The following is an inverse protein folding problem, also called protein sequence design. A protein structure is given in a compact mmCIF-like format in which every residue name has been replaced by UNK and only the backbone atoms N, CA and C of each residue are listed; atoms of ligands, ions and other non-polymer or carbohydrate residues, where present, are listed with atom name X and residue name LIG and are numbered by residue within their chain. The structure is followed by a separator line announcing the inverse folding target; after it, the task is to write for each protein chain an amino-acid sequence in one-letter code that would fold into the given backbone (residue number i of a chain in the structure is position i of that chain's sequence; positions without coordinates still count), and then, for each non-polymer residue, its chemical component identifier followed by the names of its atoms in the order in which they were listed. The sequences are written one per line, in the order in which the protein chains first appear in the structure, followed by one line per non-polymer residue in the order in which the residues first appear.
data_IF_879079947215
#
_entry.id   IF_879079947215
#
_cell.length_a   1.000
_cell.length_b   1.000
_cell.length_c   1.000
_cell.angle_alpha   90.00
_cell.angle_beta   90.00
_cell.angle_gamma   90.00
#
_symmetry.space_group_name_H-M   'P 1'
#
loop_
_entity.id
_entity.type
_entity.pdbx_description
1 polymer ?
#
# COMPACT_ATOMS: atom_id res chain seq x y z
N UNK A 1 -10.98 -0.15 16.55
CA UNK A 1 -10.58 0.67 15.98
C UNK A 1 -10.85 0.03 14.26
N UNK A 2 -10.88 0.76 13.78
CA UNK A 2 -10.92 0.76 12.15
C UNK A 2 -9.72 0.71 11.46
N UNK A 3 -9.50 -0.37 10.03
CA UNK A 3 -8.79 0.06 9.17
C UNK A 3 -9.16 0.44 8.22
N UNK A 4 -8.53 1.15 7.34
CA UNK A 4 -8.99 1.99 6.04
C UNK A 4 -8.17 1.67 5.28
N UNK A 5 -8.06 1.93 4.31
CA UNK A 5 -7.17 1.42 3.01
C UNK A 5 -7.00 2.52 1.40
N UNK A 6 -6.06 3.08 1.03
CA UNK A 6 -5.81 3.91 -0.14
C UNK A 6 -4.48 3.65 -0.83
N UNK A 7 -3.99 3.65 -1.93
CA UNK A 7 -3.06 4.03 -2.62
C UNK A 7 -2.86 4.71 -3.53
N UNK A 8 -1.76 5.14 -4.22
CA UNK A 8 -1.79 5.82 -5.79
C UNK A 8 -2.38 7.35 -5.08
N UNK A 9 -1.96 7.93 -4.16
CA UNK A 9 -2.43 9.53 -4.40
C UNK A 9 -1.98 10.33 -5.25
N UNK A 10 -0.52 10.00 -6.22
CA UNK A 10 -0.25 10.81 -7.14
C UNK A 10 0.37 12.18 -6.71
N UNK A 11 0.64 12.56 -5.70
CA UNK A 11 0.66 14.27 -4.69
C UNK A 11 1.55 14.91 -5.46
N UNK A 12 1.51 16.24 -5.67
CA UNK A 12 1.98 16.68 -7.25
C UNK A 12 2.52 17.96 -6.60
N UNK A 13 2.65 18.50 -5.51
CA UNK A 13 2.39 19.61 -4.62
C UNK A 13 3.65 20.61 -5.27
N UNK A 14 4.86 19.48 -5.00
CA UNK A 14 6.34 20.64 -5.04
C UNK A 14 6.39 19.84 -6.93
N UNK A 15 6.30 19.05 -7.44
CA UNK A 15 6.87 19.03 -8.99
C UNK A 15 5.27 18.58 -9.61
N UNK A 16 5.06 19.84 -10.11
CA UNK A 16 3.60 20.12 -11.28
C UNK A 16 3.43 18.82 -12.30
N UNK A 17 3.33 17.63 -11.72
CA UNK A 17 2.70 16.30 -12.51
C UNK A 17 1.04 16.12 -12.71
N UNK A 18 0.33 16.95 -12.77
CA UNK A 18 -1.10 16.87 -13.26
C UNK A 18 -1.57 15.61 -13.82
N UNK A 19 -2.28 14.74 -12.77
CA UNK A 19 -2.96 13.55 -12.97
C UNK A 19 -4.00 13.79 -13.91
N UNK A 20 -4.61 14.88 -14.12
CA UNK A 20 -5.21 15.00 -15.69
C UNK A 20 -4.61 14.12 -16.86
N UNK A 21 -3.86 14.46 -17.10
CA UNK A 21 -2.97 13.69 -18.57
C UNK A 21 -3.86 11.94 -18.64
N UNK A 22 -3.70 11.79 -17.49
CA UNK A 22 -4.32 9.87 -16.91
C UNK A 22 -6.02 10.04 -17.29
N UNK A 23 -6.66 11.01 -17.55
CA UNK A 23 -8.12 11.67 -17.78
C UNK A 23 -8.67 12.67 -16.89
N UNK A 24 -9.92 12.73 -17.07
CA UNK A 24 -10.33 14.04 -16.40
C UNK A 24 -11.24 13.86 -14.83
N UNK A 25 -11.24 12.65 -14.78
CA UNK A 25 -11.40 12.30 -13.57
C UNK A 25 -10.15 12.86 -12.16
N UNK A 26 -9.14 12.60 -12.27
CA UNK A 26 -7.99 13.42 -11.60
C UNK A 26 -7.96 14.91 -11.42
N UNK A 27 -9.22 15.42 -12.01
CA UNK A 27 -9.33 16.79 -11.48
C UNK A 27 -9.85 17.22 -10.19
N UNK A 28 -8.49 17.79 -9.46
CA UNK A 28 -9.06 18.26 -8.20
C UNK A 28 -8.76 16.88 -7.22
N UNK A 29 -8.11 15.98 -7.50
CA UNK A 29 -8.11 14.72 -6.81
C UNK A 29 -7.46 14.39 -5.35
N UNK A 30 -6.32 15.60 -5.18
CA UNK A 30 -6.13 15.84 -3.48
C UNK A 30 -7.53 16.08 -2.48
N UNK A 31 -7.68 17.26 -3.24
CA UNK A 31 -9.10 17.72 -2.60
C UNK A 31 -10.38 16.63 -2.55
N UNK A 32 -10.44 15.95 -3.34
CA UNK A 32 -11.32 14.92 -3.27
C UNK A 32 -11.09 13.87 -2.04
N UNK A 33 -9.69 13.21 -2.33
CA UNK A 33 -9.25 12.35 -1.17
C UNK A 33 -9.23 12.96 0.28
N UNK A 34 -8.74 14.32 0.74
CA UNK A 34 -8.99 14.77 1.89
C UNK A 34 -10.57 15.12 2.55
N UNK A 35 -11.56 15.39 1.59
CA UNK A 35 -12.52 15.67 1.77
C UNK A 35 -13.32 13.90 2.59
N UNK A 36 -13.36 13.61 1.53
CA UNK A 36 -13.86 11.72 2.29
C UNK A 36 -13.17 11.25 3.29
N UNK A 37 -11.86 11.54 3.39
CA UNK A 37 -11.14 11.30 4.17
C UNK A 37 -11.33 11.75 5.75
N UNK A 38 -11.62 12.60 6.00
CA UNK A 38 -12.19 13.66 7.02
C UNK A 38 -13.51 13.28 7.23
N UNK A 39 -14.34 12.93 6.25
CA UNK A 39 -15.70 12.16 6.30
C UNK A 39 -15.89 10.79 6.86
N UNK A 40 -14.66 10.25 6.53
CA UNK A 40 -14.94 8.96 6.96
C UNK A 40 -14.12 8.67 8.33
N UNK A 41 -12.89 8.66 8.28
CA UNK A 41 -11.37 8.25 9.25
C UNK A 41 -11.43 8.93 10.68
N UNK A 42 -11.39 8.57 11.63
CA UNK A 42 -11.17 8.94 12.50
C UNK A 42 -9.72 8.91 13.46
N UNK A 43 -9.76 9.44 14.45
CA UNK A 43 -7.96 9.70 15.18
C UNK A 43 -7.59 8.49 15.42
N UNK A 44 -8.65 7.69 15.67
CA UNK A 44 -8.23 6.27 16.56
C UNK A 44 -8.14 5.02 15.52
N UNK A 45 -8.06 5.37 14.02
CA UNK A 45 -8.46 4.20 13.20
C UNK A 45 -7.16 4.54 12.79
N UNK A 46 -6.63 3.83 11.54
CA UNK A 46 -5.29 3.23 10.98
C UNK A 46 -5.64 2.92 9.28
N UNK A 47 -4.73 4.21 8.86
CA UNK A 47 -5.03 3.98 7.36
C UNK A 47 -3.67 3.51 6.46
N UNK A 48 -3.79 2.84 5.82
CA UNK A 48 -3.11 1.94 5.20
C UNK A 48 -2.74 2.63 3.40
N UNK A 49 -1.35 2.68 3.08
CA UNK A 49 -0.99 3.32 2.31
C UNK A 49 -0.28 3.05 1.44
N UNK A 50 -0.60 1.56 0.22
CA UNK A 50 0.17 0.86 -0.37
C UNK A 50 1.24 1.71 -1.38
N UNK A 51 1.53 2.83 -1.35
CA UNK A 51 2.53 3.20 -2.33
C UNK A 51 1.91 4.08 -3.23
N UNK A 52 2.75 4.94 -4.25
CA UNK A 52 2.75 5.87 -4.97
C UNK A 52 1.51 7.16 -4.57
N UNK A 53 2.70 8.04 -3.31
CA UNK A 53 2.04 8.50 -2.65
C UNK A 53 2.37 10.16 -3.43
N UNK A 54 3.94 10.15 -3.76
CA UNK A 54 4.00 11.50 -4.52
C UNK A 54 5.20 11.44 -5.78
N UNK A 55 4.69 12.61 -6.25
CA UNK A 55 5.57 12.76 -7.50
C UNK A 55 6.86 12.79 -7.20
N UNK A 56 7.11 13.53 -5.90
CA UNK A 56 8.29 14.08 -5.64
C UNK A 56 9.48 13.09 -5.89
N UNK A 57 10.62 13.23 -6.37
CA UNK A 57 11.86 12.58 -6.56
C UNK A 57 12.98 12.66 -5.00
N UNK A 58 12.85 13.61 -4.72
CA UNK A 58 13.68 13.45 -3.18
C UNK A 58 12.54 13.46 -1.87
N UNK A 59 13.10 12.86 -1.21
CA UNK A 59 12.45 13.10 0.48
C UNK A 59 11.75 14.60 0.95
N UNK A 60 12.91 15.42 1.02
CA UNK A 60 12.11 16.95 1.18
C UNK A 60 11.25 17.34 0.60
N UNK A 61 11.26 17.02 -0.85
CA UNK A 61 9.60 17.73 -1.10
C UNK A 61 8.69 16.74 -1.29
N UNK A 62 9.12 15.24 -0.86
CA UNK A 62 7.98 14.33 -0.54
C UNK A 62 7.21 14.87 0.62
N UNK A 63 8.37 15.08 1.61
CA UNK A 63 7.88 15.69 2.98
C UNK A 63 6.68 16.83 2.96
N UNK A 64 6.84 17.49 2.01
CA UNK A 64 5.77 18.72 1.57
C UNK A 64 4.28 18.02 1.49
N UNK A 65 4.45 17.10 0.62
CA UNK A 65 2.78 16.45 0.35
C UNK A 65 2.54 15.63 1.27
N UNK A 66 3.62 14.77 2.34
CA UNK A 66 3.37 14.25 3.80
C UNK A 66 2.62 14.42 4.57
N UNK A 67 3.70 15.93 4.49
CA UNK A 67 2.78 16.75 5.93
C UNK A 67 1.68 17.07 5.56
N UNK A 68 0.94 17.43 4.76
CA UNK A 68 -0.82 17.18 4.20
C UNK A 68 -1.21 16.34 4.90
N UNK A 69 -0.80 14.96 4.42
CA UNK A 69 -1.57 13.40 4.65
C UNK A 69 -1.54 13.41 6.32
N UNK A 70 -0.38 14.15 6.59
CA UNK A 70 -0.02 13.76 8.66
C UNK A 70 -0.90 14.35 8.73
N UNK A 71 -1.64 15.98 9.03
CA UNK A 71 -2.67 16.07 9.54
C UNK A 71 -3.98 15.58 9.46
N UNK A 72 -4.35 15.02 8.58
CA UNK A 72 -5.88 14.00 8.32
C UNK A 72 -5.37 13.18 9.41
N UNK A 73 -6.96 12.67 9.60
CA UNK A 73 -7.23 11.51 11.08
C UNK A 73 -6.71 10.22 10.78
N UNK A 74 -5.99 9.86 11.80
CA UNK A 74 -6.58 8.24 12.10
C UNK A 74 -4.26 7.92 11.40
N UNK A 75 -3.79 7.07 11.87
CA UNK A 75 -2.26 6.28 12.59
C UNK A 75 -2.26 6.12 10.31
N UNK A 76 -0.91 6.47 9.74
CA UNK A 76 -0.73 6.15 8.61
C UNK A 76 0.08 5.48 8.52
N UNK A 77 0.26 3.92 7.94
CA UNK A 77 1.08 3.25 7.70
C UNK A 77 1.56 2.90 6.44
N UNK A 78 2.65 3.45 6.38
CA UNK A 78 3.42 3.75 4.21
C UNK A 78 4.25 2.72 4.14
N UNK A 79 3.32 1.97 2.81
CA UNK A 79 4.67 1.05 1.80
C UNK A 79 5.20 1.52 0.65
N UNK A 80 6.19 1.72 0.04
CA UNK A 80 6.82 2.17 -1.20
C UNK A 80 6.13 1.72 -2.56
N UNK A 81 5.90 2.72 -3.02
CA UNK A 81 5.24 2.10 -4.80
C UNK A 81 6.28 2.40 -5.56
N UNK A 82 6.12 2.52 -6.76
CA UNK A 82 7.26 2.66 -7.81
C UNK A 82 7.55 3.92 -8.30
N UNK A 83 6.87 4.70 -8.06
CA UNK A 83 6.75 5.86 -8.53
C UNK A 83 7.44 6.91 -7.27
N UNK A 84 7.39 6.08 -5.93
CA UNK A 84 7.91 6.75 -4.72
C UNK A 84 9.35 6.66 -4.98
N UNK A 85 10.16 7.82 -5.59
CA UNK A 85 11.43 7.43 -5.87
C UNK A 85 12.40 8.27 -4.78
N UNK A 86 11.62 9.47 -3.66
CA UNK A 86 11.97 10.06 -2.48
C UNK A 86 12.06 9.00 -1.60
N UNK A 87 11.82 7.65 -1.59
CA UNK A 87 11.84 6.77 -0.51
C UNK A 87 13.33 6.72 -0.21
N UNK A 88 13.94 6.41 1.20
CA UNK A 88 14.95 6.30 1.12
C UNK A 88 15.37 4.86 2.28
N UNK A 89 16.89 4.63 2.77
CA UNK A 89 16.89 3.62 3.83
C UNK A 89 15.75 3.51 5.04
N UNK A 90 15.37 2.74 5.58
CA UNK A 90 14.45 2.57 6.51
C UNK A 90 14.68 3.32 8.13
N UNK A 91 16.05 3.71 8.23
CA UNK A 91 16.49 4.77 9.18
C UNK A 91 16.54 5.97 9.07
N UNK A 92 16.30 6.64 7.58
CA UNK A 92 16.30 7.94 7.76
C UNK A 92 14.81 8.86 7.23
N UNK A 93 14.09 7.14 6.55
CA UNK A 93 12.57 7.48 6.24
C UNK A 93 12.14 7.69 7.92
N UNK A 94 12.07 6.97 9.00
CA UNK A 94 11.70 6.72 9.96
C UNK A 94 12.04 8.47 10.96
N UNK A 95 12.89 8.34 10.68
CA UNK A 95 13.66 10.17 11.23
C UNK A 95 12.82 10.98 10.26
N UNK A 96 12.79 11.25 9.69
CA UNK A 96 11.80 12.27 8.78
C UNK A 96 10.91 12.59 8.14
N UNK A 97 9.77 11.30 8.68
CA UNK A 97 8.27 10.65 8.73
C UNK A 97 7.84 12.05 10.22
N UNK A 98 6.74 12.37 9.76
CA UNK A 98 5.60 13.55 10.41
C UNK A 98 5.12 12.13 11.57
N UNK A 99 4.98 13.10 12.58
CA UNK A 99 4.13 12.29 13.88
C UNK A 99 2.75 11.38 13.67
N UNK A 100 2.59 10.31 13.52
CA UNK A 100 1.05 9.87 13.78
C UNK A 100 1.44 9.01 11.87
N UNK A 101 3.05 8.89 11.47
CA UNK A 101 3.12 8.01 9.94
C UNK A 101 4.07 7.02 10.68
N UNK A 102 4.10 6.29 10.19
CA UNK A 102 4.98 4.78 10.47
C UNK A 102 4.98 3.94 8.75
N UNK A 103 6.17 3.80 8.61
CA UNK A 103 6.86 3.04 7.34
C UNK A 103 7.14 1.30 7.53
N UNK A 104 7.18 0.94 6.77
CA UNK A 104 7.35 -0.49 6.02
C UNK A 104 8.73 -0.60 5.38
N UNK A 105 9.84 -1.31 5.55
CA UNK A 105 10.66 -1.25 4.60
C UNK A 105 11.19 -2.71 5.01
N UNK A 106 10.58 -3.73 4.44
CA UNK A 106 11.04 -5.18 4.63
C UNK A 106 10.70 -5.86 6.27
N UNK A 107 9.59 -5.20 6.70
CA UNK A 107 9.59 -5.45 7.99
C UNK A 107 8.28 -5.25 8.17
N UNK A 108 8.06 -5.18 9.39
CA UNK A 108 6.15 -5.19 10.00
C UNK A 108 5.92 -3.83 11.22
N UNK A 109 5.07 -3.74 11.55
CA UNK A 109 4.50 -2.98 12.54
C UNK A 109 3.18 -3.35 13.37
N UNK A 110 3.12 -3.09 14.61
CA UNK A 110 2.08 -3.28 14.73
C UNK A 110 0.92 -2.10 15.75
N UNK A 111 0.13 -2.17 15.40
CA UNK A 111 -0.85 -0.66 15.54
C UNK A 111 -2.01 -1.25 16.59
N UNK A 112 -2.47 -1.13 17.74
CA UNK A 112 -3.62 -1.77 18.72
C UNK A 112 -3.68 -3.33 18.37
N UNK A 113 -4.17 -3.66 17.85
CA UNK A 113 -4.30 -5.86 17.84
C UNK A 113 -4.55 -5.77 15.97
N UNK A 114 -3.86 -4.48 15.17
CA UNK A 114 -3.17 -5.01 13.93
C UNK A 114 -2.07 -4.82 13.59
N UNK A 115 -1.29 -6.10 13.23
CA UNK A 115 0.07 -6.50 12.61
C UNK A 115 -0.13 -6.04 11.11
N UNK A 116 0.51 -5.50 10.67
CA UNK A 116 0.78 -5.24 9.22
C UNK A 116 2.15 -5.04 8.56
N UNK A 117 2.36 -6.11 8.13
CA UNK A 117 3.34 -6.87 6.69
C UNK A 117 3.08 -5.70 5.45
N UNK A 118 4.64 -6.37 4.76
CA UNK A 118 4.64 -5.61 3.24
C UNK A 118 5.91 -5.37 2.80
N UNK A 119 5.63 -5.45 1.29
CA UNK A 119 6.94 -5.15 0.55
C UNK A 119 6.68 -4.42 -0.71
N UNK A 120 7.31 -3.83 -1.65
CA UNK A 120 6.70 -3.20 -2.93
C UNK A 120 6.06 -4.40 -3.55
N UNK A 121 6.28 -5.15 -4.16
CA UNK A 121 6.03 -6.60 -5.07
C UNK A 121 6.83 -5.85 -6.26
N UNK A 122 6.34 -6.68 -7.30
CA UNK A 122 6.92 -6.41 -8.91
C UNK A 122 6.07 -7.13 -9.81
N UNK A 123 6.23 -7.13 -10.78
CA UNK A 123 5.83 -7.41 -11.65
C UNK A 123 5.74 -9.11 -12.20
N UNK A 124 4.68 -9.58 -12.21
CA UNK A 124 4.16 -11.24 -12.01
C UNK A 124 3.91 -11.60 -13.26
N UNK A 125 4.54 -12.59 -13.45
CA UNK A 125 3.71 -13.82 -14.60
C UNK A 125 2.52 -13.68 -14.90
N UNK A 126 1.88 -13.77 -16.00
CA UNK A 126 0.33 -13.72 -16.66
C UNK A 126 0.34 -13.77 -17.81
N UNK A 127 -0.59 -13.43 -18.47
CA UNK A 127 -0.55 -13.51 -20.03
C UNK A 127 0.60 -12.75 -20.43
N UNK A 128 1.79 -11.95 -20.18
CA UNK A 128 2.90 -11.92 -21.19
C UNK A 128 3.87 -12.58 -19.65
N UNK A 129 4.93 -13.70 -20.42
CA UNK A 129 5.86 -13.92 -19.94
C UNK A 129 6.77 -13.19 -19.43
N UNK A 130 7.56 -13.32 -17.95
CA UNK A 130 8.78 -12.36 -17.71
C UNK A 130 9.66 -12.72 -18.51
N UNK A 131 10.47 -11.41 -18.44
CA UNK A 131 11.84 -11.24 -18.78
C UNK A 131 12.98 -11.92 -17.61
N UNK A 132 14.24 -12.34 -17.84
CA UNK A 132 15.24 -13.10 -17.02
C UNK A 132 15.59 -11.55 -16.04
N UNK A 133 15.59 -10.58 -16.10
CA UNK A 133 15.27 -9.17 -14.67
C UNK A 133 14.31 -9.24 -14.04
N UNK A 134 12.89 -9.07 -14.82
CA UNK A 134 11.87 -9.17 -13.92
C UNK A 134 11.76 -10.22 -12.89
N UNK A 135 12.04 -11.59 -13.45
CA UNK A 135 12.22 -12.74 -12.26
C UNK A 135 12.93 -12.76 -11.64
N UNK A 136 14.02 -12.31 -11.67
CA UNK A 136 15.35 -11.91 -10.85
C UNK A 136 14.68 -10.96 -9.84
N UNK A 137 13.93 -9.89 -10.07
CA UNK A 137 13.24 -9.03 -9.15
C UNK A 137 12.21 -9.30 -8.20
N UNK A 138 11.17 -10.16 -9.01
CA UNK A 138 10.67 -11.08 -8.55
C UNK A 138 10.52 -11.54 -7.29
N UNK A 139 11.80 -12.24 -7.51
CA UNK A 139 12.19 -13.39 -6.60
C UNK A 139 12.67 -12.83 -5.10
N UNK A 140 13.17 -11.86 -5.65
CA UNK A 140 14.23 -10.44 -4.96
C UNK A 140 12.95 -10.09 -3.64
N UNK A 141 11.76 -9.43 -4.50
CA UNK A 141 10.46 -9.24 -3.82
C UNK A 141 10.06 -10.07 -2.76
N UNK A 142 10.22 -11.35 -2.94
CA UNK A 142 9.39 -12.71 -2.41
C UNK A 142 10.55 -12.56 -1.33
N UNK A 143 11.52 -12.69 -1.46
CA UNK A 143 12.59 -12.32 -0.25
C UNK A 143 12.55 -11.45 0.76
N UNK A 144 12.12 -9.77 -0.23
CA UNK A 144 12.04 -9.28 1.19
C UNK A 144 10.69 -9.06 2.00
N UNK A 145 9.86 -9.75 1.46
CA UNK A 145 8.63 -10.07 1.69
C UNK A 145 8.28 -10.82 2.99
N UNK A 146 9.17 -11.99 2.50
CA UNK A 146 9.22 -13.00 3.38
C UNK A 146 9.77 -12.56 5.25
N UNK A 147 11.29 -12.01 4.70
CA UNK A 147 11.34 -10.62 5.79
C UNK A 147 10.42 -9.84 7.04
N UNK A 148 9.87 -9.55 5.70
CA UNK A 148 8.47 -8.86 6.53
C UNK A 148 7.20 -9.66 7.29
N UNK A 149 7.29 -10.77 6.63
CA UNK A 149 6.39 -12.10 7.88
C UNK A 149 6.96 -12.43 8.69
N UNK A 150 8.45 -12.96 8.66
CA UNK A 150 9.10 -13.01 9.65
C UNK A 150 8.97 -11.88 10.99
N UNK A 151 9.11 -10.78 10.61
CA UNK A 151 9.27 -9.42 11.25
C UNK A 151 7.47 -9.47 11.93
N UNK A 152 6.35 -10.07 11.43
CA UNK A 152 5.07 -9.63 11.90
C UNK A 152 4.80 -11.03 12.77
N UNK A 153 5.47 -11.81 12.36
CA UNK A 153 5.53 -13.15 13.14
C UNK A 153 5.99 -12.77 14.51
N UNK A 154 7.08 -12.16 15.01
CA UNK A 154 7.70 -11.73 15.87
C UNK A 154 6.82 -10.46 16.83
N UNK A 155 5.83 -9.67 16.17
CA UNK A 155 5.21 -8.73 16.45
C UNK A 155 3.55 -9.30 16.66
N UNK A 156 3.37 -10.22 16.39
CA UNK A 156 1.83 -10.88 16.35
C UNK A 156 1.76 -11.44 18.15
N UNK A 157 0.52 -11.12 18.48
CA UNK A 157 0.48 -11.81 19.57
C UNK A 157 -1.31 -12.37 19.10
N UNK A 158 -1.57 -13.79 20.49
CA UNK A 158 -2.87 -14.45 20.17
C UNK A 158 -4.88 -13.04 19.98
N UNK A 159 -5.28 -13.07 18.76
CA UNK A 159 -6.19 -12.51 18.65
C UNK A 159 -5.80 -11.53 18.05
N UNK A 160 -4.27 -11.09 17.09
CA UNK A 160 -4.13 -10.06 16.65
C UNK A 160 -4.80 -10.27 14.85
N UNK A 161 -5.07 -9.16 14.34
CA UNK A 161 -5.57 -9.34 12.94
C UNK A 161 -3.89 -9.09 11.86
N UNK A 162 -3.76 -9.55 11.15
CA UNK A 162 -2.60 -9.84 10.27
C UNK A 162 -3.07 -9.14 8.88
N UNK A 163 -2.16 -7.95 8.44
CA UNK A 163 -2.63 -7.43 7.15
C UNK A 163 -1.32 -7.47 6.60
N UNK A 164 -1.36 -7.91 5.35
CA UNK A 164 -0.40 -7.57 4.02
C UNK A 164 -0.51 -6.99 2.94
N UNK A 165 0.33 -5.89 3.35
CA UNK A 165 0.06 -4.86 2.42
C UNK A 165 1.54 -4.94 0.75
N UNK A 166 1.06 -4.57 -0.59
CA UNK A 166 1.69 -4.68 -1.41
C UNK A 166 1.92 -3.06 -2.24
N UNK A 167 2.39 -2.80 -3.09
CA UNK A 167 2.05 -2.29 -3.82
C UNK A 167 1.59 -2.82 -5.39
N UNK A 168 2.21 -3.51 -5.57
CA UNK A 168 2.18 -4.32 -6.91
C UNK A 168 0.64 -5.38 -6.73
N UNK A 169 0.04 -5.48 -7.38
CA UNK A 169 -1.11 -6.55 -7.55
C UNK A 169 0.01 -8.39 -6.78
N UNK A 170 -0.34 -8.97 -6.36
CA UNK A 170 0.10 -10.40 -5.63
C UNK A 170 0.09 -11.13 -7.33
N UNK A 171 -0.69 -10.72 -8.11
CA UNK A 171 -0.56 -12.06 -9.17
C UNK A 171 -0.98 -10.93 -10.30
N UNK A 172 -0.75 -11.17 -11.40
CA UNK A 172 -1.13 -10.88 -12.86
C UNK A 172 -2.39 -11.81 -13.52
N UNK A 173 -3.41 -11.28 -14.08
CA UNK A 173 -4.22 -12.56 -15.07
C UNK A 173 -3.63 -13.74 -16.00
N UNK A 174 -2.96 -14.81 -16.11
CA UNK A 174 -4.81 -15.51 -15.61
C UNK A 174 -4.27 -16.37 -14.05
N UNK A 175 -3.64 -15.08 -13.29
CA UNK A 175 -3.31 -15.57 -12.08
C UNK A 175 -2.65 -16.66 -11.87
N UNK A 176 -1.17 -16.90 -12.30
CA UNK A 176 -0.04 -17.83 -11.88
C UNK A 176 0.36 -18.16 -10.77
N UNK A 177 0.57 -18.58 -10.22
CA UNK A 177 1.52 -19.11 -9.39
C UNK A 177 2.70 -18.73 -9.06
N UNK A 178 3.46 -17.83 -8.29
CA UNK A 178 4.76 -17.16 -8.81
C UNK A 178 5.48 -17.09 -7.24
N UNK A 179 6.45 -16.78 -6.86
CA UNK A 179 7.39 -16.36 -5.30
C UNK A 179 6.78 -15.47 -4.83
N UNK A 180 5.69 -14.82 -4.73
CA UNK A 180 4.84 -13.51 -3.92
C UNK A 180 3.55 -14.37 -3.27
N UNK A 181 3.12 -15.58 -4.37
CA UNK A 181 2.01 -16.47 -3.83
C UNK A 181 2.36 -17.47 -2.69
N UNK A 182 3.67 -17.71 -2.79
CA UNK A 182 4.06 -18.65 -1.95
C UNK A 182 4.30 -18.22 -0.52
N UNK A 183 5.05 -17.56 -0.40
CA UNK A 183 4.94 -16.52 0.78
C UNK A 183 3.67 -16.01 1.34
N UNK A 184 2.88 -15.73 0.47
CA UNK A 184 1.66 -14.99 0.99
C UNK A 184 0.58 -16.78 1.84
N UNK A 185 0.74 -17.77 0.87
CA UNK A 185 0.23 -18.72 1.18
C UNK A 185 0.93 -18.77 2.48
N UNK A 186 1.52 -19.30 2.86
CA UNK A 186 2.89 -19.49 3.83
C UNK A 186 2.37 -18.76 5.23
N UNK A 187 2.35 -17.57 4.84
CA UNK A 187 1.92 -16.90 5.62
C UNK A 187 0.40 -16.59 6.38
N UNK A 188 -0.71 -16.52 5.60
CA UNK A 188 -1.63 -17.11 6.04
C UNK A 188 -2.46 -15.35 6.16
N UNK A 189 -1.90 -14.25 6.03
CA UNK A 189 -2.58 -13.12 6.40
C UNK A 189 -4.41 -13.13 6.52
N UNK A 190 -4.87 -12.35 7.28
CA UNK A 190 -6.67 -12.32 6.88
C UNK A 190 -6.98 -11.69 6.05
N UNK A 191 -6.08 -10.57 5.10
CA UNK A 191 -6.31 -10.02 4.10
C UNK A 191 -5.00 -9.06 3.02
N UNK A 192 -4.90 -8.61 2.37
CA UNK A 192 -4.23 -8.24 0.90
C UNK A 192 -4.40 -7.18 1.02
N UNK A 193 -3.92 -5.76 0.85
CA UNK A 193 -4.05 -4.83 0.12
C UNK A 193 -3.09 -4.44 -0.53
N UNK A 194 -3.27 -4.07 -2.27
CA UNK A 194 -2.21 -3.64 -3.16
C UNK A 194 -2.84 -2.21 -3.70
N UNK A 195 -2.24 -1.47 -4.23
CA UNK A 195 -2.62 -0.03 -5.85
C UNK A 195 -2.03 -0.75 -7.09
N UNK A 196 -1.54 0.14 -7.30
CA UNK A 196 -0.84 0.26 -8.86
C UNK A 196 -1.48 0.01 -10.05
N UNK A 197 -2.70 -0.38 -9.71
CA UNK A 197 -3.62 -0.92 -11.20
C UNK A 197 -4.52 0.70 -11.15
N UNK A 198 -4.31 1.30 -12.12
CA UNK A 198 -5.26 2.18 -12.48
C UNK A 198 -6.19 2.04 -13.56
N UNK A 199 -7.30 2.87 -13.88
CA UNK A 199 -8.28 2.66 -14.53
C UNK A 199 -9.05 1.25 -14.73
N UNK A 200 -8.55 0.85 -13.73
CA UNK A 200 -9.15 -1.15 -13.49
C UNK A 200 -10.16 -1.21 -12.24
N UNK A 201 -11.46 -1.56 -13.08
CA UNK A 201 -12.48 -1.41 -11.70
C UNK A 201 -12.04 -2.68 -10.96
N UNK A 202 -11.95 -2.28 -9.53
CA UNK A 202 -11.54 -3.46 -8.10
C UNK A 202 -12.87 -4.63 -8.72
N UNK A 203 -13.51 -4.78 -9.11
CA UNK A 203 -13.72 -5.88 -9.55
C UNK A 203 -13.31 -7.03 -10.37
N UNK A 204 -12.66 -6.40 -11.50
CA UNK A 204 -11.97 -7.13 -12.38
C UNK A 204 -10.55 -7.31 -11.96
N UNK A 205 -10.18 -6.90 -10.84
CA UNK A 205 -8.97 -7.30 -10.49
C UNK A 205 -8.71 -8.43 -9.61
N UNK A 206 -7.76 -8.75 -9.18
CA UNK A 206 -7.93 -9.97 -8.32
C UNK A 206 -7.97 -9.93 -6.92
N UNK A 207 -9.10 -10.40 -6.65
CA UNK A 207 -9.64 -10.36 -5.21
C UNK A 207 -9.97 -11.49 -3.80
N UNK A 208 -9.13 -12.27 -4.58
CA UNK A 208 -8.15 -13.28 -3.73
C UNK A 208 -6.71 -13.74 -4.52
N UNK A 209 -6.10 -14.74 -3.03
CA UNK A 209 -5.02 -15.76 -3.87
C UNK A 209 -5.32 -16.15 -2.63
N UNK A 210 -5.56 -17.87 -2.99
CA UNK A 210 -5.52 -18.85 -2.59
C UNK A 210 -6.63 -18.96 -0.90
N UNK A 211 -7.99 -18.12 -1.55
CA UNK A 211 -8.53 -18.34 -0.22
C UNK A 211 -8.34 -16.82 0.78
N UNK A 212 -7.33 -16.18 0.43
CA UNK A 212 -7.08 -14.77 1.52
C UNK A 212 -7.78 -13.61 0.53
N UNK A 213 -8.63 -12.89 1.12
CA UNK A 213 -8.95 -11.61 0.84
C UNK A 213 -7.89 -10.48 -0.32
N UNK A 214 -8.26 -10.17 -0.82
CA UNK A 214 -7.16 -9.34 -2.20
C UNK A 214 -8.23 -7.75 -1.82
N UNK A 215 -7.61 -6.80 -2.23
CA UNK A 215 -8.13 -5.46 -2.29
C UNK A 215 -7.15 -4.35 -3.37
N UNK A 216 -8.07 -4.36 -3.77
CA UNK A 216 -7.33 -3.06 -4.98
C UNK A 216 -7.51 -1.59 -4.46
N UNK A 217 -6.69 -1.04 -4.25
CA UNK A 217 -7.22 0.55 -3.26
C UNK A 217 -6.20 1.48 -4.03
N UNK A 218 -6.38 1.13 -5.34
CA UNK A 218 -5.58 2.83 -6.50
C UNK A 218 -6.92 3.67 -5.75
N UNK A 219 -5.97 4.93 -5.57
CA UNK A 219 -7.25 5.97 -5.71
C UNK A 219 -8.53 6.40 -6.52
N UNK A 220 -8.09 6.11 -7.77
CA UNK A 220 -9.15 5.98 -8.58
C UNK A 220 -9.85 5.03 -8.43
N UNK A 221 -9.68 3.77 -8.66
CA UNK A 221 -10.62 3.05 -8.88
C UNK A 221 -11.45 3.10 -7.67
N UNK A 222 -10.72 3.94 -6.44
CA UNK A 222 -11.86 3.87 -5.10
C UNK A 222 -12.71 5.43 -5.36
N UNK A 223 -12.73 5.81 -6.73
CA UNK A 223 -12.98 6.90 -6.60
C UNK A 223 -12.47 8.34 -5.53
N UNK A 224 -11.55 8.17 -5.54
CA UNK A 224 -10.92 9.08 -3.89
C UNK A 224 -11.46 8.77 -2.79
N UNK A 225 -11.91 7.62 -2.53
CA UNK A 225 -12.18 7.32 -0.63
C UNK A 225 -11.98 6.07 -0.22
N UNK A 226 -11.45 6.54 0.95
CA UNK A 226 -10.47 5.75 1.65
C UNK A 226 -11.54 4.11 1.64
N UNK A 227 -11.38 2.93 1.63
CA UNK A 227 -11.48 1.57 1.59
C UNK A 227 -11.50 1.59 3.12
N UNK A 228 -12.59 1.33 3.76
CA UNK A 228 -12.87 0.46 4.90
C UNK A 228 -12.15 -0.75 4.69
N UNK A 229 -11.36 -1.48 5.49
CA UNK A 229 -11.25 -3.05 5.10
C UNK A 229 -11.66 -3.95 6.27
N UNK A 230 -11.19 -3.14 7.64
CA UNK A 230 -11.89 -3.97 8.69
C UNK A 230 -12.06 -2.91 10.13
N UNK A 231 -13.27 -3.85 11.04
CA UNK A 231 -13.25 -2.87 12.22
C UNK A 231 -13.23 -3.78 13.23
N UNK A 232 -12.03 -3.78 13.86
CA UNK A 232 -11.67 -4.39 15.20
C UNK A 232 -12.49 -4.29 16.78
N UNK A 233 -13.57 -3.73 16.60
CA UNK A 233 -14.35 -3.30 17.52
C UNK A 233 -15.43 -4.59 18.11
N UNK A 234 -14.95 -5.52 17.53
CA UNK A 234 -16.14 -6.93 17.79
C UNK A 234 -15.25 -7.54 18.80
#
# INVERSE_FOLDING_TARGET
MRVFAIADLHLATVIPKPMTVFGPQWAGHPEAIWSHWRELVRDEDVVLLPGDLSWAMRLPDALTDLSVVAELPGTKVLLRGNHDYWWPTASRLRAALPAGMLAIVNDAVRVGNVVICGSRGWTTPGHEALNAEDERLLTREAERLSLSVKAAGALRQPGDHFLMMLHYPPASPPYPPNPLTDVIAAARPDLIVYGHLHGVPPERAIQQVDGIPAYLVAADGLKFRPKLLLDTSL
#
